data_IF_760267192175
#
_entry.id   IF_760267192175
#
_cell.length_a   1.000
_cell.length_b   1.000
_cell.length_c   1.000
_cell.angle_alpha   90.00
_cell.angle_beta   90.00
_cell.angle_gamma   90.00
#
_symmetry.space_group_name_H-M   'P 1'
#
loop_
_entity.id
_entity.type
_entity.pdbx_description
1 polymer ?
#
# COMPACT_ATOMS: atom_id res chain seq x y z
N UNK A 1 17.44 50.89 10.77
CA UNK A 1 18.30 49.59 10.05
C UNK A 1 18.13 48.40 11.02
N UNK A 2 18.90 48.12 12.17
CA UNK A 2 19.00 47.35 12.74
C UNK A 2 18.02 46.06 12.37
N UNK A 3 16.96 47.00 13.33
CA UNK A 3 15.47 45.77 13.59
C UNK A 3 15.01 45.00 12.00
N UNK A 4 15.22 46.32 11.09
CA UNK A 4 14.39 45.29 9.56
C UNK A 4 15.08 44.20 9.16
N UNK A 5 16.26 44.23 9.03
CA UNK A 5 17.76 43.61 8.68
C UNK A 5 17.57 41.73 9.42
N UNK A 6 17.08 42.02 10.89
CA UNK A 6 17.37 41.09 11.33
C UNK A 6 16.00 40.27 10.94
N UNK A 7 14.64 41.17 10.99
CA UNK A 7 13.41 40.46 10.59
C UNK A 7 13.42 40.25 8.85
N UNK A 8 14.13 41.15 8.21
CA UNK A 8 14.52 40.18 6.87
C UNK A 8 15.41 38.70 7.05
N UNK A 9 16.30 38.60 7.66
CA UNK A 9 16.98 37.73 7.62
C UNK A 9 16.44 36.21 8.26
N UNK A 10 15.40 37.31 9.64
CA UNK A 10 14.37 35.93 9.71
C UNK A 10 13.14 34.77 8.33
N UNK A 11 12.91 35.96 8.01
CA UNK A 11 12.21 36.07 7.10
C UNK A 11 12.75 35.05 5.68
N UNK A 12 13.90 35.17 5.46
CA UNK A 12 15.02 35.04 4.43
C UNK A 12 15.28 33.18 5.09
N UNK A 13 14.94 33.39 6.28
CA UNK A 13 15.76 31.77 6.85
C UNK A 13 14.36 30.74 6.65
N UNK A 14 13.57 31.42 6.98
CA UNK A 14 12.13 30.06 6.70
C UNK A 14 11.73 30.38 5.37
N UNK A 15 11.90 31.22 4.80
CA UNK A 15 11.51 30.89 3.22
C UNK A 15 12.64 30.33 2.76
N UNK A 16 13.87 29.84 3.39
CA UNK A 16 15.28 28.61 2.45
C UNK A 16 14.54 27.60 3.49
N UNK A 17 13.70 26.90 4.16
CA UNK A 17 13.90 26.18 4.95
C UNK A 17 12.57 24.70 3.68
N UNK A 18 12.17 25.84 2.90
CA UNK A 18 11.25 25.16 2.23
C UNK A 18 11.31 24.13 0.98
N UNK A 19 12.81 24.59 0.73
CA UNK A 19 12.27 23.75 -0.67
C UNK A 19 13.97 22.77 -0.69
N UNK A 20 14.14 21.76 0.38
CA UNK A 20 14.51 20.65 0.12
C UNK A 20 13.46 19.14 0.34
N UNK A 21 12.91 19.26 -1.39
CA UNK A 21 12.87 18.06 -1.66
C UNK A 21 13.96 16.86 -1.64
N UNK A 22 14.77 16.54 -0.52
CA UNK A 22 15.22 15.59 -0.36
C UNK A 22 14.62 14.50 -0.65
N UNK A 23 14.66 13.68 -2.15
CA UNK A 23 14.13 11.85 -2.13
C UNK A 23 15.26 11.34 -1.29
N UNK A 24 14.51 11.37 0.21
CA UNK A 24 14.63 10.66 1.21
C UNK A 24 14.41 9.54 0.68
N UNK A 25 14.81 8.50 0.62
CA UNK A 25 14.44 6.94 0.49
C UNK A 25 13.44 6.62 1.55
N UNK A 26 12.14 6.89 1.37
CA UNK A 26 11.00 6.42 2.30
C UNK A 26 10.21 5.11 2.66
N UNK A 27 10.72 5.07 3.58
CA UNK A 27 10.85 3.24 3.87
C UNK A 27 9.23 3.34 4.77
N UNK A 28 8.74 1.83 4.65
CA UNK A 28 6.95 1.84 5.34
C UNK A 28 7.34 2.01 6.89
N UNK A 29 6.15 2.42 7.06
CA UNK A 29 6.04 3.06 8.59
C UNK A 29 5.48 1.61 8.98
N UNK A 30 5.59 1.21 10.54
CA UNK A 30 4.71 0.43 11.07
C UNK A 30 3.50 -0.02 10.97
N UNK A 31 2.49 1.46 10.86
CA UNK A 31 1.04 1.08 10.33
C UNK A 31 0.86 0.61 9.08
N UNK A 32 1.79 0.88 7.83
CA UNK A 32 1.59 0.49 6.64
C UNK A 32 1.69 -0.82 6.58
N UNK A 33 2.92 -1.21 6.97
CA UNK A 33 3.96 -2.68 7.18
C UNK A 33 2.33 -3.25 7.83
N UNK A 34 1.34 -3.11 8.95
CA UNK A 34 0.40 -3.73 9.37
C UNK A 34 -0.80 -3.98 8.59
N UNK A 35 -1.23 -2.63 8.04
CA UNK A 35 -2.21 -2.79 7.06
C UNK A 35 -1.96 -3.21 5.85
N UNK A 36 -0.93 -3.44 5.45
CA UNK A 36 -1.20 -4.40 3.89
C UNK A 36 -1.04 -5.90 4.52
N UNK A 37 -0.62 -6.00 5.75
CA UNK A 37 -0.31 -7.57 6.24
C UNK A 37 -1.29 -8.08 6.18
N UNK A 38 -2.28 -7.35 7.05
CA UNK A 38 -3.67 -7.78 7.23
C UNK A 38 -4.30 -7.50 6.26
N UNK A 39 -4.36 -7.02 5.35
CA UNK A 39 -4.94 -7.07 3.97
C UNK A 39 -4.37 -8.67 3.24
N UNK A 40 -3.47 -8.46 3.00
CA UNK A 40 -3.20 -9.75 2.42
C UNK A 40 -3.47 -10.99 3.19
N UNK A 41 -3.71 -11.12 4.42
CA UNK A 41 -4.11 -12.57 5.04
C UNK A 41 -5.48 -12.57 5.17
N UNK A 42 -6.30 -11.58 5.41
CA UNK A 42 -7.79 -11.39 5.03
C UNK A 42 -7.94 -11.97 3.74
N UNK A 43 -7.38 -11.28 2.33
CA UNK A 43 -7.74 -11.95 1.06
C UNK A 43 -6.76 -13.44 1.20
N UNK A 44 -5.83 -13.76 1.63
CA UNK A 44 -5.82 -15.04 1.52
C UNK A 44 -6.45 -15.91 2.06
N UNK A 45 -6.64 -15.85 3.21
CA UNK A 45 -8.19 -16.20 3.88
C UNK A 45 -9.35 -16.80 3.26
N UNK A 46 -10.01 -15.63 2.66
CA UNK A 46 -11.11 -15.47 2.16
C UNK A 46 -11.28 -16.38 0.70
N UNK A 47 -10.10 -15.98 0.07
CA UNK A 47 -10.14 -17.20 -1.10
C UNK A 47 -9.85 -19.07 -0.46
N UNK A 48 -9.65 -19.00 0.90
CA UNK A 48 -9.57 -20.66 0.88
C UNK A 48 -10.75 -20.85 1.49
N UNK A 49 -11.41 -19.83 1.85
CA UNK A 49 -12.60 -19.63 3.23
C UNK A 49 -14.01 -20.70 2.47
N UNK A 50 -13.90 -21.20 0.89
CA UNK A 50 -15.11 -22.13 0.68
C UNK A 50 -14.33 -23.57 0.78
N UNK A 51 -13.77 -23.74 0.47
CA UNK A 51 -13.13 -25.36 0.56
C UNK A 51 -13.38 -25.92 1.50
N UNK A 52 -13.72 -27.28 0.66
CA UNK A 52 -14.52 -28.23 1.19
C UNK A 52 -13.02 -29.57 1.73
N UNK A 53 -11.99 -29.19 1.58
CA UNK A 53 -11.19 -30.09 1.63
C UNK A 53 -11.16 -30.39 3.48
N UNK A 54 -10.69 -32.07 3.06
CA UNK A 54 -10.67 -32.18 4.91
C UNK A 54 -9.23 -33.10 4.50
N UNK A 55 -8.28 -33.48 5.95
CA UNK A 55 -7.15 -33.30 6.54
C UNK A 55 -7.46 -34.44 7.12
N UNK A 56 -6.74 -35.58 6.50
CA UNK A 56 -6.52 -36.93 7.31
C UNK A 56 -5.23 -36.83 8.39
N UNK A 57 -5.42 -36.51 9.59
CA UNK A 57 -4.27 -36.95 10.55
C UNK A 57 -4.32 -38.13 11.63
N UNK A 58 -2.66 -38.54 11.47
CA UNK A 58 -2.71 -39.55 11.94
C UNK A 58 -2.07 -40.86 11.32
N UNK A 59 -0.88 -41.31 12.02
CA UNK A 59 -0.18 -42.59 11.40
C UNK A 59 -0.90 -44.15 11.77
N UNK A 60 -0.74 -44.23 9.89
CA UNK A 60 -1.40 -46.01 10.29
C UNK A 60 -0.16 -46.88 10.67
N UNK A 61 0.22 -46.98 12.14
CA UNK A 61 0.77 -47.72 12.87
C UNK A 61 -0.39 -49.10 12.74
N UNK A 62 0.21 -50.81 12.63
CA UNK A 62 -0.43 -52.00 12.77
C UNK A 62 -1.98 -52.17 13.65
N UNK A 63 -1.99 -51.23 14.86
CA UNK A 63 -3.13 -50.87 15.68
C UNK A 63 -4.17 -50.96 15.32
N UNK A 64 -4.31 -50.67 14.20
CA UNK A 64 -5.91 -50.39 13.33
C UNK A 64 -7.29 -49.01 14.07
N UNK A 65 -6.32 -48.40 14.59
CA UNK A 65 -6.92 -46.66 14.84
C UNK A 65 -6.98 -45.96 13.37
N UNK A 66 -8.66 -45.22 13.30
CA UNK A 66 -8.69 -44.83 12.09
C UNK A 66 -8.22 -43.39 12.25
N UNK A 67 -7.66 -42.76 10.71
CA UNK A 67 -7.27 -41.27 10.71
C UNK A 67 -8.50 -40.54 11.05
N UNK A 68 -8.16 -39.79 11.91
CA UNK A 68 -8.72 -38.51 12.17
C UNK A 68 -9.00 -37.48 11.17
N UNK A 69 -10.61 -37.12 10.77
CA UNK A 69 -10.63 -35.77 9.47
C UNK A 69 -11.14 -34.66 10.33
N UNK A 70 -10.06 -33.97 9.98
CA UNK A 70 -10.14 -31.95 10.18
C UNK A 70 -10.66 -31.61 8.75
N UNK A 71 -11.81 -30.36 9.11
CA UNK A 71 -11.76 -30.14 8.01
C UNK A 71 -10.73 -28.59 7.75
N UNK A 72 -10.24 -28.47 6.58
CA UNK A 72 -8.94 -27.39 6.39
C UNK A 72 -9.49 -26.24 6.59
N UNK A 73 -10.71 -25.67 6.14
CA UNK A 73 -11.96 -24.68 6.74
C UNK A 73 -11.14 -23.83 8.27
N UNK A 74 -11.27 -24.96 9.28
CA UNK A 74 -11.20 -24.28 10.44
C UNK A 74 -9.68 -24.88 10.74
N UNK A 75 -8.85 -25.84 9.86
CA UNK A 75 -7.81 -25.95 10.79
C UNK A 75 -6.43 -25.49 10.60
N UNK A 76 -5.90 -25.18 11.49
CA UNK A 76 -3.63 -24.55 11.94
C UNK A 76 -3.61 -24.66 10.28
N UNK A 77 -3.35 -25.65 9.80
CA UNK A 77 -2.84 -26.02 8.65
C UNK A 77 -3.10 -24.82 7.57
N UNK A 78 -4.54 -24.75 7.60
CA UNK A 78 -5.16 -23.39 6.62
C UNK A 78 -4.46 -21.75 6.80
N UNK A 79 -4.27 -21.97 8.09
CA UNK A 79 -3.48 -20.72 8.69
C UNK A 79 -1.99 -20.39 8.37
N UNK A 80 -1.86 -21.42 8.90
CA UNK A 80 -0.06 -21.51 8.43
C UNK A 80 0.19 -21.28 6.92
N UNK A 81 -0.14 -22.05 6.24
CA UNK A 81 -0.42 -22.10 4.62
C UNK A 81 -0.69 -20.45 4.13
N UNK A 82 -1.23 -19.80 4.64
CA UNK A 82 -1.90 -18.67 4.84
C UNK A 82 -0.62 -17.64 4.98
N UNK A 83 0.06 -17.34 6.41
CA UNK A 83 1.00 -16.69 6.66
C UNK A 83 2.07 -16.99 6.26
N UNK A 84 2.89 -18.23 5.66
CA UNK A 84 3.57 -18.32 4.77
C UNK A 84 3.74 -17.74 3.46
N UNK A 85 2.60 -17.76 2.74
CA UNK A 85 2.33 -16.89 1.55
C UNK A 85 2.22 -15.21 1.96
N UNK A 86 1.70 -14.70 2.65
CA UNK A 86 1.45 -12.84 2.89
C UNK A 86 2.45 -12.35 2.62
N UNK A 87 3.70 -12.38 2.79
CA UNK A 87 4.57 -11.27 2.89
C UNK A 87 5.12 -11.58 1.50
N UNK A 88 5.20 -12.63 1.14
CA UNK A 88 5.74 -12.63 -0.77
C UNK A 88 4.92 -12.20 -1.69
N UNK A 89 4.06 -12.08 -1.32
CA UNK A 89 2.39 -10.99 -2.03
C UNK A 89 3.31 -9.91 -1.88
N UNK A 90 3.26 -9.11 -0.85
CA UNK A 90 3.96 -7.85 -0.53
C UNK A 90 4.81 -7.56 -1.84
N UNK A 91 5.92 -8.43 -2.78
CA UNK A 91 6.29 -7.97 -3.51
C UNK A 91 5.62 -7.67 -4.93
N UNK A 92 3.76 -7.86 -5.16
CA UNK A 92 3.07 -7.57 -6.20
C UNK A 92 2.70 -6.09 -5.73
N UNK A 93 3.23 -4.86 -5.03
CA UNK A 93 3.06 -4.00 -4.57
C UNK A 93 4.16 -3.33 -4.87
N UNK A 94 3.67 -1.98 -5.99
CA UNK A 94 4.46 -0.91 -6.38
C UNK A 94 4.14 0.37 -5.99
N UNK A 95 5.17 1.51 -6.01
CA UNK A 95 5.13 2.70 -5.56
C UNK A 95 4.86 3.50 -7.01
N UNK A 96 3.22 4.20 -6.20
CA UNK A 96 3.02 5.02 -7.31
C UNK A 96 2.68 6.17 -5.96
N UNK A 97 3.86 7.17 -6.65
CA UNK A 97 5.17 8.40 -6.09
C UNK A 97 3.52 9.78 -6.25
N UNK A 98 2.39 9.84 -7.04
CA UNK A 98 1.38 10.17 -7.22
C UNK A 98 0.43 10.41 -6.60
N UNK A 99 0.39 9.25 -5.21
CA UNK A 99 -0.20 8.61 -4.19
C UNK A 99 0.13 8.96 -2.49
N UNK A 100 -0.47 9.88 -1.74
CA UNK A 100 -0.34 10.06 -0.63
C UNK A 100 -0.23 8.56 0.46
N UNK A 101 0.18 9.14 1.20
CA UNK A 101 0.73 8.00 2.45
C UNK A 101 0.39 6.75 2.26
N UNK A 102 0.33 5.74 2.78
CA UNK A 102 -0.39 4.30 2.33
C UNK A 102 -0.94 4.14 1.12
N UNK A 103 -1.84 4.71 0.68
CA UNK A 103 -2.10 4.40 -0.69
C UNK A 103 -1.34 4.35 -1.72
N UNK A 104 0.32 5.04 -1.76
CA UNK A 104 1.64 4.91 -2.45
C UNK A 104 1.27 2.73 -3.08
N UNK A 105 1.47 2.27 -1.90
CA UNK A 105 1.63 1.20 -2.27
C UNK A 105 0.29 0.66 -2.76
N UNK A 106 0.33 0.19 -4.30
CA UNK A 106 -0.85 -0.15 -5.23
C UNK A 106 -0.13 -1.84 -5.72
N UNK A 107 -0.94 -2.73 -6.44
CA UNK A 107 -0.22 -3.52 -7.61
C UNK A 107 -0.70 -2.89 -8.83
N UNK A 108 0.08 -3.77 -9.52
CA UNK A 108 -0.33 -2.57 -11.16
C UNK A 108 0.72 -1.76 -10.98
N UNK A 109 0.85 -0.97 -12.61
CA UNK A 109 2.25 0.00 -12.81
C UNK A 109 1.68 1.36 -12.24
N UNK A 110 2.42 2.32 -11.67
CA UNK A 110 1.73 3.28 -11.25
C UNK A 110 2.32 4.64 -12.73
N UNK A 111 1.27 5.51 -12.36
CA UNK A 111 1.18 6.21 -13.68
C UNK A 111 2.39 7.22 -13.99
N UNK A 112 3.67 7.29 -13.12
CA UNK A 112 4.67 8.02 -12.85
C UNK A 112 5.49 6.82 -13.62
N UNK A 113 5.62 5.59 -13.82
CA UNK A 113 6.07 4.30 -14.16
C UNK A 113 5.59 4.25 -15.54
N UNK A 114 4.44 5.09 -15.88
CA UNK A 114 3.96 4.45 -17.28
C UNK A 114 4.55 5.73 -17.92
N UNK A 115 4.63 6.84 -17.60
CA UNK A 115 4.92 7.56 -18.21
C UNK A 115 6.48 8.06 -18.37
N UNK A 116 7.11 7.24 -17.97
CA UNK A 116 8.66 7.17 -18.09
C UNK A 116 8.93 5.67 -19.08
N UNK A 117 7.80 4.74 -18.83
CA UNK A 117 8.30 4.05 -20.01
C UNK A 117 7.37 4.19 -21.39
N UNK A 118 6.50 5.24 -21.74
CA UNK A 118 6.18 5.88 -22.53
C UNK A 118 7.00 6.97 -23.21
N UNK A 119 7.75 7.48 -22.26
CA UNK A 119 9.12 8.26 -23.09
C UNK A 119 10.06 7.68 -23.54
N UNK A 120 10.57 6.55 -23.20
CA UNK A 120 11.52 5.68 -23.56
C UNK A 120 10.93 5.03 -25.17
N UNK A 121 9.83 4.82 -25.32
CA UNK A 121 9.10 4.33 -26.33
C UNK A 121 9.13 5.49 -27.35
N UNK A 122 8.68 6.62 -26.81
CA UNK A 122 9.14 7.50 -28.06
C UNK A 122 10.36 8.00 -28.61
N UNK A 123 11.49 7.49 -27.72
CA UNK A 123 12.77 7.63 -28.17
C UNK A 123 13.64 8.96 -27.51
N UNK A 124 12.80 8.98 -26.37
CA UNK A 124 13.44 10.20 -25.33
C UNK A 124 14.64 9.13 -23.91
N UNK A 125 15.90 9.50 -24.59
CA UNK A 125 16.53 8.85 -23.35
C UNK A 125 16.54 9.51 -21.91
N UNK A 126 15.97 8.24 -21.05
CA UNK A 126 15.57 8.24 -19.70
C UNK A 126 16.78 7.80 -18.99
N UNK A 127 17.20 8.05 -18.09
CA UNK A 127 18.19 7.48 -17.60
C UNK A 127 18.11 7.01 -15.77
N UNK A 128 17.66 5.25 -15.68
CA UNK A 128 17.35 6.02 -14.29
C UNK A 128 18.44 5.16 -13.57
N UNK A 129 19.80 5.10 -14.17
CA UNK A 129 20.84 4.26 -13.43
C UNK A 129 20.73 2.53 -13.03
N UNK A 130 19.86 2.16 -14.46
CA UNK A 130 19.17 0.85 -14.05
C UNK A 130 18.52 0.47 -15.45
N UNK A 131 19.24 -1.05 -15.60
CA UNK A 131 18.76 -1.30 -17.30
C UNK A 131 17.50 -1.69 -17.43
N UNK A 132 16.51 -1.55 -18.13
CA UNK A 132 15.17 -1.19 -18.87
C UNK A 132 14.47 -2.29 -18.11
N UNK A 133 15.35 -3.54 -18.08
CA UNK A 133 14.28 -4.93 -17.72
C UNK A 133 14.22 -5.10 -16.06
N UNK A 134 15.38 -4.27 -15.76
CA UNK A 134 14.72 -3.92 -14.18
C UNK A 134 13.90 -3.09 -13.58
N UNK A 135 13.54 -2.37 -14.33
CA UNK A 135 12.24 -1.28 -14.11
C UNK A 135 11.08 -1.87 -13.50
N UNK A 136 10.60 -3.10 -14.06
CA UNK A 136 9.59 -4.28 -13.28
C UNK A 136 9.89 -5.03 -11.79
N UNK A 137 11.38 -4.57 -11.66
CA UNK A 137 11.44 -5.12 -10.36
C UNK A 137 11.10 -4.31 -9.42
N UNK A 138 10.71 -5.49 -8.12
CA UNK A 138 10.08 -4.39 -6.65
C UNK A 138 11.75 -3.53 -6.09
N UNK A 139 10.71 -2.27 -5.86
CA UNK A 139 11.58 -1.26 -5.03
C UNK A 139 12.49 -1.59 -3.72
N UNK A 140 13.31 -1.09 -3.37
CA UNK A 140 13.97 -0.92 -2.27
C UNK A 140 13.25 -1.14 -0.96
N UNK A 141 12.01 -0.14 -1.29
CA UNK A 141 10.92 0.11 -0.17
C UNK A 141 10.28 -0.64 -0.22
N UNK A 142 9.66 -1.57 -1.07
CA UNK A 142 8.97 -2.40 -1.43
C UNK A 142 9.49 -3.59 -0.87
N UNK A 143 10.71 -4.27 -0.79
CA UNK A 143 11.36 -5.02 -0.45
C UNK A 143 11.72 -4.90 1.14
N UNK A 144 12.28 -3.99 1.80
CA UNK A 144 11.74 -3.28 2.87
C UNK A 144 11.04 -3.67 3.36
N UNK A 145 9.46 -3.25 2.96
CA UNK A 145 7.92 -3.59 3.35
C UNK A 145 7.72 -5.05 3.65
N UNK A 146 8.02 -6.04 2.54
CA UNK A 146 8.43 -7.56 2.81
C UNK A 146 8.96 -7.94 3.92
N UNK A 147 10.18 -7.20 4.55
CA UNK A 147 10.75 -7.95 5.46
C UNK A 147 10.32 -7.29 7.19
N UNK A 148 9.96 -5.86 6.92
CA UNK A 148 8.87 -5.81 8.10
C UNK A 148 7.68 -6.56 8.09
N UNK A 149 7.16 -6.56 7.21
CA UNK A 149 5.89 -7.68 7.02
C UNK A 149 6.49 -8.98 7.64
N UNK A 150 7.78 -9.95 7.60
CA UNK A 150 7.78 -11.44 8.14
C UNK A 150 8.28 -10.96 9.43
N UNK A 151 9.07 -9.91 10.21
CA UNK A 151 9.10 -9.44 11.23
C UNK A 151 8.06 -8.95 12.12
N UNK A 152 7.44 -8.71 11.48
CA UNK A 152 5.79 -8.43 12.31
C UNK A 152 5.20 -9.56 12.13
N UNK A 153 4.74 -10.45 11.23
CA UNK A 153 4.11 -11.83 11.40
C UNK A 153 4.66 -12.62 12.57
N UNK A 154 5.94 -12.33 12.38
CA UNK A 154 6.99 -13.39 13.53
C UNK A 154 6.59 -12.78 14.98
N UNK A 155 6.50 -11.61 14.94
CA UNK A 155 6.49 -11.06 16.50
C UNK A 155 4.92 -11.18 17.05
N UNK A 156 4.23 -11.03 16.12
CA UNK A 156 2.73 -10.78 16.48
C UNK A 156 1.78 -12.69 15.70
N UNK A 157 2.09 -13.46 15.54
CA UNK A 157 1.78 -14.80 15.19
C UNK A 157 0.69 -15.46 16.31
N UNK A 158 0.69 -15.20 17.71
CA UNK A 158 0.26 -16.16 18.54
C UNK A 158 -0.82 -15.01 18.77
N UNK A 159 -1.32 -13.86 18.74
CA UNK A 159 -2.31 -12.63 18.17
C UNK A 159 -3.05 -13.07 17.05
N UNK A 160 -2.24 -12.87 15.56
CA UNK A 160 -3.08 -14.05 14.76
C UNK A 160 -3.85 -14.86 14.94
N UNK A 161 -2.98 -16.14 15.45
CA UNK A 161 -3.42 -17.44 15.96
C UNK A 161 -5.26 -17.34 16.68
N UNK A 162 -4.56 -16.16 17.68
CA UNK A 162 -5.93 -15.83 18.50
C UNK A 162 -7.13 -15.33 17.55
N UNK A 163 -6.88 -14.57 17.14
CA UNK A 163 -7.81 -13.85 16.01
C UNK A 163 -8.19 -14.87 15.07
N UNK A 164 -7.55 -15.88 14.61
CA UNK A 164 -8.22 -16.76 13.72
C UNK A 164 -9.38 -17.84 14.81
N UNK A 165 -8.89 -17.87 15.45
CA UNK A 165 -9.50 -19.01 16.85
C UNK A 165 -10.40 -18.55 16.92
N UNK A 166 -10.63 -17.76 17.77
CA UNK A 166 -11.72 -16.96 18.54
C UNK A 166 -12.42 -15.69 17.85
N UNK A 167 -11.73 -15.12 17.29
CA UNK A 167 -12.57 -13.77 16.96
C UNK A 167 -12.83 -13.40 14.85
N UNK A 168 -12.82 -13.96 14.80
CA UNK A 168 -13.18 -13.97 13.08
C UNK A 168 -14.19 -12.90 12.79
N UNK A 169 -14.89 -12.83 13.50
CA UNK A 169 -15.89 -11.96 13.57
C UNK A 169 -15.43 -10.53 13.23
N UNK A 170 -14.35 -9.93 13.78
CA UNK A 170 -13.90 -8.49 13.94
C UNK A 170 -12.41 -8.37 12.69
N UNK A 171 -12.76 -7.65 11.98
CA UNK A 171 -11.73 -7.01 10.91
C UNK A 171 -10.34 -7.47 11.27
N UNK A 172 -9.78 -8.08 10.81
CA UNK A 172 -7.78 -8.76 11.32
C UNK A 172 -7.20 -7.16 11.64
N UNK A 173 -7.79 -6.19 10.58
CA UNK A 173 -6.90 -4.96 10.55
C UNK A 173 -7.63 -4.02 11.88
N UNK A 174 -8.68 -3.65 12.73
CA UNK A 174 -9.23 -3.73 14.02
C UNK A 174 -7.97 -4.16 14.90
N UNK A 175 -8.53 -5.90 15.03
CA UNK A 175 -8.15 -6.60 15.99
C UNK A 175 -6.42 -6.59 16.38
N UNK A 176 -5.66 -6.76 15.29
CA UNK A 176 -3.98 -7.03 15.12
C UNK A 176 -3.80 -5.55 15.00
N UNK A 177 -3.66 -4.46 14.23
CA UNK A 177 -2.88 -2.91 13.97
C UNK A 177 -3.52 -2.03 15.15
N UNK A 178 -4.83 -1.93 15.57
CA UNK A 178 -5.15 -0.79 16.54
C UNK A 178 -4.92 -1.29 17.83
N UNK A 179 -5.27 -2.56 18.16
CA UNK A 179 -5.14 -2.90 19.56
C UNK A 179 -3.62 -3.81 20.07
N UNK A 180 -2.96 -3.94 19.01
CA UNK A 180 -1.65 -4.84 19.52
C UNK A 180 -0.46 -4.35 18.61
N UNK A 181 -0.44 -3.74 17.52
CA UNK A 181 0.75 -3.22 16.69
C UNK A 181 1.16 -1.50 17.15
N UNK A 182 -0.09 -0.57 16.78
CA UNK A 182 0.18 0.73 16.91
C UNK A 182 -0.45 1.39 17.61
N UNK A 183 -0.03 2.19 18.00
CA UNK A 183 -0.02 3.71 18.76
C UNK A 183 -1.23 3.81 18.78
N UNK A 184 -1.76 5.06 19.41
CA UNK A 184 -2.82 5.61 19.01
C UNK A 184 -3.13 6.68 17.87
N UNK A 185 -1.32 7.37 17.89
CA UNK A 185 -1.25 8.44 17.28
C UNK A 185 -0.81 8.10 16.09
N UNK A 186 -0.41 6.59 15.69
CA UNK A 186 -0.15 5.87 14.33
C UNK A 186 -1.16 5.32 13.41
N UNK A 187 -2.31 5.85 13.52
CA UNK A 187 -3.23 4.89 13.23
C UNK A 187 -4.13 5.36 11.79
N UNK A 188 -3.44 6.85 11.40
CA UNK A 188 -4.22 7.60 10.35
C UNK A 188 -4.05 6.46 8.91
N UNK A 189 -2.80 5.72 8.98
CA UNK A 189 -3.17 5.32 7.12
C UNK A 189 -4.14 4.08 7.29
N UNK A 190 -4.51 3.69 8.32
CA UNK A 190 -5.75 2.82 8.18
C UNK A 190 -7.12 3.04 7.83
N UNK A 191 -7.17 4.41 7.93
CA UNK A 191 -8.47 5.70 7.53
C UNK A 191 -8.12 6.09 6.31
N UNK A 192 -7.17 6.12 5.63
CA UNK A 192 -6.72 6.29 4.20
C UNK A 192 -7.98 5.96 3.29
N UNK A 193 -8.69 6.50 2.60
CA UNK A 193 -9.44 5.83 1.63
C UNK A 193 -8.57 6.35 0.13
N UNK A 194 -8.62 6.10 -0.85
CA UNK A 194 -8.12 5.75 -2.40
C UNK A 194 -9.66 6.77 -2.93
N UNK A 195 -9.87 7.65 -3.28
CA UNK A 195 -11.15 8.29 -3.89
C UNK A 195 -10.92 8.75 -5.34
N UNK A 196 -9.77 8.06 -6.54
CA UNK A 196 -9.70 8.41 -7.75
C UNK A 196 -8.85 9.33 -7.78
N UNK A 197 -8.38 9.53 -8.96
CA UNK A 197 -7.72 10.08 -9.75
C UNK A 197 -7.28 11.54 -9.02
N UNK A 198 -6.35 12.42 -8.89
CA UNK A 198 -6.47 13.38 -8.67
C UNK A 198 -4.88 14.41 -10.00
N UNK A 199 -6.08 14.68 -10.73
CA UNK A 199 -5.60 15.79 -11.75
C UNK A 199 -5.53 15.76 -13.52
N UNK A 200 -6.55 15.41 -13.51
CA UNK A 200 -6.85 15.82 -15.24
C UNK A 200 -7.60 17.31 -14.89
N UNK A 201 -7.45 18.15 -14.71
CA UNK A 201 -8.29 19.35 -14.65
C UNK A 201 -7.41 20.45 -15.12
N UNK A 202 -7.09 21.59 -16.26
CA UNK A 202 -6.66 22.07 -16.99
C UNK A 202 -6.64 22.39 -18.52
N UNK A 203 -7.79 22.05 -18.71
CA UNK A 203 -8.28 22.41 -20.12
C UNK A 203 -9.43 23.42 -20.48
N UNK A 204 -8.94 24.65 -19.44
CA UNK A 204 -10.21 25.63 -20.35
C UNK A 204 -9.81 26.70 -19.68
N UNK A 205 -9.10 27.74 -20.60
CA UNK A 205 -9.19 29.24 -20.89
C UNK A 205 -8.38 29.63 -22.13
N UNK A 206 -9.09 30.37 -22.99
CA UNK A 206 -9.08 31.31 -24.03
C UNK A 206 -10.16 32.10 -24.35
N UNK A 207 -10.82 32.54 -23.75
CA UNK A 207 -11.32 33.51 -23.95
C UNK A 207 -10.55 35.04 -24.90
N UNK A 208 -10.99 35.39 -25.96
CA UNK A 208 -10.48 36.89 -26.37
C UNK A 208 -11.76 36.99 -27.10
N UNK A 209 -12.28 38.08 -26.54
CA UNK A 209 -13.99 38.88 -26.99
C UNK A 209 -13.72 39.66 -27.88
N UNK A 210 -14.52 39.47 -29.11
CA UNK A 210 -14.89 40.61 -29.59
C UNK A 210 -16.69 41.14 -29.94
N UNK A 211 -16.77 42.26 -29.46
CA UNK A 211 -17.90 43.05 -28.98
C UNK A 211 -19.31 42.89 -29.87
N UNK A 212 -19.92 42.97 -29.92
CA UNK A 212 -21.13 43.69 -29.83
C UNK A 212 -21.67 44.53 -31.74
N UNK A 213 -23.03 44.26 -31.56
CA UNK A 213 -24.44 44.84 -31.46
C UNK A 213 -25.43 44.26 -31.80
N UNK A 214 -26.49 43.81 -31.44
CA UNK A 214 -28.23 44.17 -32.13
C UNK A 214 -28.51 44.96 -33.02
N UNK A 215 -29.40 44.65 -33.68
CA UNK A 215 -30.71 45.46 -33.97
C UNK A 215 -32.06 44.31 -34.09
N UNK A 216 -32.83 44.72 -33.28
CA UNK A 216 -34.15 44.17 -33.48
C UNK A 216 -34.91 44.73 -34.95
N UNK A 217 -36.43 44.16 -35.05
CA UNK A 217 -37.66 44.26 -35.32
C UNK A 217 -37.87 43.81 -36.58
N UNK A 218 -39.37 43.24 -36.36
CA UNK A 218 -39.90 43.14 -37.65
C UNK A 218 -40.66 44.34 -38.22
N UNK A 219 -40.58 44.71 -39.27
CA UNK A 219 -41.83 45.11 -40.69
C UNK A 219 -41.33 45.29 -41.75
#
# INVERSE_FOLDING_TARGET
IKKGVFLYLVFLFKVFAGAAAKDDERLPNRCEVCKFLTVELQDALEKTGRSKEVLEVGEVLDTGRRRRKIKYNTSETRLTEAMDDICQRVLQYNVHAERPGSLRYAKGTSQTMSTLKNLVHKGVKVELGLPYELWDEPSVEVTHMKKQCETMLEQFEEVVEDWYFHHQDQRLENFLCQNHVLETSDQECLKEVWKGDVGSKGGADTDEETATSRDGGEL
#
